data_IF_833186225510
#
_entry.id   IF_833186225510
#
_cell.length_a   1.000
_cell.length_b   1.000
_cell.length_c   1.000
_cell.angle_alpha   90.00
_cell.angle_beta   90.00
_cell.angle_gamma   90.00
#
_symmetry.space_group_name_H-M   'P 1'
#
loop_
_entity.id
_entity.type
_entity.pdbx_description
1 polymer ?
#
# COMPACT_ATOMS: atom_id res chain seq x y z
N UNK A 1 4.51 6.41 -16.54
CA UNK A 1 3.57 6.16 -16.11
C UNK A 1 2.44 7.53 -15.14
N UNK A 2 3.86 6.66 -13.87
CA UNK A 2 3.05 7.53 -12.53
C UNK A 2 3.24 8.87 -12.95
N UNK A 3 4.36 9.46 -13.27
CA UNK A 3 4.15 11.12 -13.78
C UNK A 3 3.24 11.48 -14.44
N UNK A 4 2.64 11.13 -15.24
CA UNK A 4 1.28 11.09 -16.22
C UNK A 4 0.48 11.35 -15.23
N UNK A 5 0.15 10.10 -14.55
CA UNK A 5 -0.87 9.95 -13.37
C UNK A 5 -0.92 10.89 -12.77
N UNK A 6 0.21 11.37 -11.87
CA UNK A 6 0.52 13.04 -11.23
C UNK A 6 -0.29 13.81 -11.59
N UNK A 7 -0.03 14.13 -13.12
CA UNK A 7 -0.31 15.31 -13.89
C UNK A 7 -2.54 15.23 -13.34
N UNK A 8 -2.81 14.50 -13.66
CA UNK A 8 -4.37 14.11 -13.90
C UNK A 8 -4.65 14.45 -12.49
N UNK A 9 -3.60 13.65 -11.29
CA UNK A 9 -4.28 13.65 -9.69
C UNK A 9 -4.40 15.61 -9.14
N UNK A 10 -3.35 15.89 -9.93
CA UNK A 10 -2.91 17.43 -9.52
C UNK A 10 -3.52 18.72 -9.80
N UNK A 11 -4.73 18.51 -11.16
CA UNK A 11 -5.14 19.32 -11.75
C UNK A 11 -6.56 19.50 -11.06
N UNK A 12 -6.92 20.55 -10.39
CA UNK A 12 -8.12 20.78 -9.50
C UNK A 12 -9.48 20.82 -10.55
N UNK A 13 -9.68 20.97 -12.02
CA UNK A 13 -10.84 20.00 -12.61
C UNK A 13 -10.60 18.76 -13.35
N UNK A 14 -9.80 17.82 -12.68
CA UNK A 14 -9.53 16.75 -12.46
C UNK A 14 -10.93 15.69 -12.45
N UNK A 15 -12.04 14.57 -13.26
CA UNK A 15 -12.97 14.40 -11.96
C UNK A 15 -12.04 13.48 -10.95
N UNK A 16 -12.97 12.68 -10.24
CA UNK A 16 -12.75 12.18 -9.10
C UNK A 16 -12.52 10.87 -9.87
N UNK A 17 -11.09 10.56 -9.50
CA UNK A 17 -10.34 9.25 -10.06
C UNK A 17 -9.95 8.33 -9.00
N UNK A 18 -10.16 6.64 -9.86
CA UNK A 18 -9.85 6.04 -8.94
C UNK A 18 -8.61 4.36 -9.55
N UNK A 19 -7.62 4.76 -8.87
CA UNK A 19 -6.53 3.53 -9.49
C UNK A 19 -6.82 2.66 -9.25
N UNK A 20 -6.71 1.61 -9.75
CA UNK A 20 -6.62 -0.11 -9.20
C UNK A 20 -4.85 -0.29 -9.34
N UNK A 21 -4.73 -0.65 -8.54
CA UNK A 21 -3.33 -0.63 -8.69
C UNK A 21 -2.95 -2.26 -7.60
N UNK A 22 -1.85 -3.37 -7.76
CA UNK A 22 -1.70 -4.07 -6.73
C UNK A 22 -0.10 -3.47 -6.13
N UNK A 23 0.30 -2.52 -7.20
CA UNK A 23 1.95 -2.11 -6.50
C UNK A 23 1.47 -0.65 -5.81
N UNK A 24 2.32 0.08 -4.34
CA UNK A 24 2.82 0.35 -3.85
C UNK A 24 3.10 1.97 -4.85
N UNK A 25 4.33 1.49 -5.20
CA UNK A 25 4.65 2.05 -6.57
C UNK A 25 4.61 2.93 -7.76
N UNK A 26 3.20 2.69 -7.91
CA UNK A 26 2.35 2.94 -8.87
C UNK A 26 1.55 4.36 -8.26
N UNK A 27 0.92 4.67 -7.08
CA UNK A 27 0.42 5.59 -6.58
C UNK A 27 1.29 6.73 -6.52
N UNK A 28 0.35 7.24 -7.71
CA UNK A 28 0.81 9.09 -7.68
C UNK A 28 0.90 9.57 -6.34
N UNK A 29 1.35 10.63 -5.99
CA UNK A 29 1.25 11.98 -5.36
C UNK A 29 0.03 12.61 -5.59
N UNK A 30 -0.56 13.10 -4.93
CA UNK A 30 -1.69 13.62 -4.36
C UNK A 30 -2.96 12.77 -4.44
N UNK A 31 -2.78 11.49 -4.19
CA UNK A 31 -3.93 10.41 -3.73
C UNK A 31 -4.33 10.62 -2.55
N UNK A 32 -5.37 10.94 -2.02
CA UNK A 32 -5.70 11.32 -1.08
C UNK A 32 -6.33 10.21 0.27
N UNK A 33 -7.17 9.02 -0.68
CA UNK A 33 -7.65 8.18 -0.04
C UNK A 33 -7.12 6.66 -0.82
N UNK A 34 -7.36 5.91 0.65
CA UNK A 34 -6.73 4.18 -0.02
C UNK A 34 -8.21 3.19 -0.01
N UNK A 35 -8.35 2.17 -0.40
CA UNK A 35 -9.12 1.26 0.23
C UNK A 35 -8.44 0.03 -0.50
N UNK A 36 -8.26 -0.95 0.71
CA UNK A 36 -7.64 -2.05 0.50
C UNK A 36 -8.90 -3.44 0.41
N UNK A 37 -8.91 -4.10 -0.55
CA UNK A 37 -9.65 -5.44 -1.52
C UNK A 37 -8.78 -6.85 -0.59
N UNK A 38 -9.72 -7.43 -0.35
CA UNK A 38 -9.08 -8.94 -0.04
C UNK A 38 -10.12 -10.10 -0.41
N UNK A 39 -10.03 -11.02 -1.32
CA UNK A 39 -11.19 -12.00 -0.97
C UNK A 39 -12.57 -11.17 -1.29
N UNK A 40 -12.60 -9.78 -2.43
CA UNK A 40 -13.84 -9.59 -2.65
C UNK A 40 -14.61 -8.24 -1.30
N UNK A 41 -13.75 -8.16 -0.18
CA UNK A 41 -14.25 -8.07 1.07
C UNK A 41 -13.39 -6.22 0.95
N UNK A 42 -13.48 -5.64 1.74
CA UNK A 42 -12.88 -4.25 2.28
C UNK A 42 -12.26 -4.51 3.58
N UNK A 43 -10.85 -4.61 3.47
CA UNK A 43 -9.63 -4.80 4.31
C UNK A 43 -10.05 -3.58 5.17
N UNK A 44 -9.72 -2.29 4.63
CA UNK A 44 -9.98 -0.96 5.34
C UNK A 44 -9.95 -0.24 3.65
N UNK A 45 -10.98 1.38 4.24
CA UNK A 45 -10.86 2.42 3.33
C UNK A 45 -10.92 3.71 4.40
N UNK A 46 -10.18 4.46 3.84
CA UNK A 46 -10.25 6.11 4.48
C UNK A 46 -9.12 6.93 3.29
N UNK A 47 -8.52 7.52 4.40
CA UNK A 47 -6.97 8.53 4.01
C UNK A 47 -6.07 7.51 3.81
N UNK A 48 -5.16 7.72 3.03
CA UNK A 48 -4.40 7.04 2.35
C UNK A 48 -2.86 6.62 3.26
N UNK A 49 -2.69 7.56 4.68
CA UNK A 49 -1.85 7.45 5.50
C UNK A 49 -2.38 6.53 6.76
N UNK A 50 -3.94 6.24 6.63
CA UNK A 50 -4.10 5.60 8.09
C UNK A 50 -4.72 4.19 7.31
N UNK A 51 -4.42 4.22 6.27
CA UNK A 51 -5.22 2.61 5.30
C UNK A 51 -3.69 2.20 5.56
N UNK A 52 -2.82 2.71 3.91
CA UNK A 52 -1.61 1.91 3.96
C UNK A 52 -0.74 1.52 5.41
N UNK A 53 -0.99 0.75 6.02
CA UNK A 53 0.28 0.65 7.50
C UNK A 53 0.34 -0.43 7.02
N UNK A 54 1.68 -1.33 7.88
CA UNK A 54 2.09 -2.66 8.13
C UNK A 54 0.80 -3.43 8.34
N UNK A 55 0.19 -3.40 9.53
CA UNK A 55 -1.15 -4.42 9.35
C UNK A 55 -1.93 -4.87 8.76
N UNK A 56 -2.79 -3.45 7.79
CA UNK A 56 -3.56 -3.67 7.25
C UNK A 56 -3.17 -4.37 5.81
N UNK A 57 -2.13 -3.95 5.29
CA UNK A 57 -0.65 -4.52 4.02
C UNK A 57 -0.98 -5.69 4.36
N UNK A 58 -0.34 -6.07 5.45
CA UNK A 58 0.29 -7.37 5.61
C UNK A 58 -1.42 -8.31 6.28
N UNK A 59 -2.48 -7.86 6.58
CA UNK A 59 -3.45 -8.72 6.42
C UNK A 59 -4.24 -8.87 4.62
N UNK A 60 -3.99 -7.62 4.11
CA UNK A 60 -4.49 -8.10 2.67
C UNK A 60 -3.54 -8.91 1.78
N UNK A 61 -2.47 -8.86 2.19
CA UNK A 61 -1.40 -10.04 1.10
C UNK A 61 -0.99 -11.24 2.00
N UNK A 62 -1.36 -11.66 3.13
CA UNK A 62 -1.46 -12.86 3.89
C UNK A 62 0.12 -12.96 4.12
N UNK A 63 0.79 -11.82 4.61
CA UNK A 63 2.55 -11.40 4.31
C UNK A 63 2.58 -10.75 5.43
N UNK A 64 3.64 -10.95 6.37
CA UNK A 64 4.43 -9.84 7.12
C UNK A 64 5.11 -8.93 5.99
N UNK A 65 4.46 -7.58 6.42
CA UNK A 65 5.00 -6.55 5.22
C UNK A 65 5.46 -5.23 5.88
N UNK A 66 6.66 -4.53 6.24
CA UNK A 66 6.53 -3.24 6.09
C UNK A 66 6.30 -2.13 5.08
N UNK A 67 5.67 -1.19 5.28
CA UNK A 67 5.23 -0.33 4.56
C UNK A 67 6.03 1.01 4.69
N UNK A 68 6.95 1.93 3.72
CA UNK A 68 7.43 2.97 3.91
C UNK A 68 6.81 4.09 2.83
N UNK A 69 6.89 5.46 3.28
CA UNK A 69 6.82 6.23 2.76
C UNK A 69 8.66 7.64 2.50
N UNK A 70 8.77 7.68 1.22
CA UNK A 70 10.11 8.13 0.96
C UNK A 70 10.13 8.86 -0.08
N UNK A 71 10.02 10.28 -0.22
CA UNK A 71 9.79 11.05 -1.05
C UNK A 71 8.56 10.85 -1.99
N UNK A 72 7.79 11.08 -1.37
CA UNK A 72 6.49 10.77 -1.51
C UNK A 72 5.91 9.82 -2.32
N UNK A 73 6.87 8.65 -2.44
CA UNK A 73 6.66 7.15 -2.72
C UNK A 73 6.41 6.16 -1.86
N UNK A 74 5.67 5.41 -1.92
CA UNK A 74 4.83 4.05 -1.01
C UNK A 74 6.00 3.18 -2.00
N UNK A 75 6.14 2.21 -0.41
CA UNK A 75 7.07 1.22 -1.37
C UNK A 75 6.21 0.01 0.00
N UNK A 76 5.91 -1.24 -0.11
CA UNK A 76 6.35 -2.18 0.57
C UNK A 76 7.44 -3.78 0.65
N UNK A 77 7.66 -3.89 1.39
CA UNK A 77 8.98 -4.84 1.52
C UNK A 77 8.76 -5.93 2.58
N UNK A 78 8.72 -7.34 2.30
CA UNK A 78 8.29 -8.51 3.66
C UNK A 78 9.17 -8.38 4.56
N UNK A 79 8.61 -8.22 5.77
CA UNK A 79 9.08 -8.03 6.76
C UNK A 79 10.30 -9.08 6.94
N UNK A 80 11.51 -9.16 6.98
CA UNK A 80 12.09 -10.27 7.49
C UNK A 80 11.85 -10.69 8.98
N UNK A 81 11.36 -11.99 8.50
CA UNK A 81 11.27 -13.08 9.77
C UNK A 81 12.63 -13.25 10.61
N UNK A 82 13.15 -12.66 11.29
CA UNK A 82 14.00 -13.42 12.04
C UNK A 82 14.49 -14.46 11.72
N UNK A 83 14.99 -15.57 11.47
CA UNK A 83 14.72 -16.92 11.53
C UNK A 83 15.29 -16.71 13.28
N UNK A 84 14.24 -17.25 13.91
CA UNK A 84 14.71 -17.79 15.77
C UNK A 84 14.19 -18.78 15.81
N UNK A 85 14.40 -20.11 16.06
CA UNK A 85 14.68 -21.06 16.60
C UNK A 85 14.14 -22.63 15.72
N UNK A 86 15.34 -22.67 14.49
CA UNK A 86 15.47 -24.37 14.51
C UNK A 86 16.48 -24.93 15.73
N UNK A 87 15.16 -24.88 17.11
CA UNK A 87 16.33 -25.40 18.44
C UNK A 87 14.84 -26.50 19.42
N UNK A 88 14.97 -27.21 19.08
CA UNK A 88 14.26 -28.16 19.94
C UNK A 88 14.68 -29.62 19.25
N UNK A 89 15.99 -30.46 19.60
CA UNK A 89 16.37 -31.42 19.75
C UNK A 89 15.05 -32.38 19.49
N UNK A 90 15.08 -33.95 19.18
CA UNK A 90 16.58 -34.55 19.21
C UNK A 90 17.23 -34.86 17.83
#
# INVERSE_FOLDING_TARGET
LVATLSEIVADEFSPATVLVTHHLEEIPPGMTHAMLLKQGRVVAAGPITEVLTDEHMSEAFDLPLKVSVEDGRWSARAARRHPERAAVEE
#
